data_IF_214314536266
#
_entry.id   IF_214314536266
#
_cell.length_a   1.000
_cell.length_b   1.000
_cell.length_c   1.000
_cell.angle_alpha   90.00
_cell.angle_beta   90.00
_cell.angle_gamma   90.00
#
_symmetry.space_group_name_H-M   'P 1'
#
loop_
_entity.id
_entity.type
_entity.pdbx_description
1 polymer ?
#
# COMPACT_ATOMS: atom_id res chain seq x y z
N UNK A 1 -0.39 12.05 21.64
CA UNK A 1 -1.35 12.36 20.89
C UNK A 1 -1.60 11.07 19.85
N UNK A 2 -2.59 10.78 19.32
CA UNK A 2 -2.54 9.33 18.54
C UNK A 2 -2.24 9.82 16.64
N UNK A 3 -1.55 9.26 16.25
CA UNK A 3 -1.06 9.47 14.82
C UNK A 3 -2.40 9.17 13.45
N UNK A 4 -3.03 9.75 12.90
CA UNK A 4 -3.81 9.60 12.31
C UNK A 4 -3.40 8.57 10.74
N UNK A 5 -4.29 7.64 10.81
CA UNK A 5 -3.85 6.34 9.79
C UNK A 5 -5.27 6.28 8.40
N UNK A 6 -4.69 6.35 7.29
CA UNK A 6 -5.36 5.98 5.69
C UNK A 6 -5.55 4.82 5.50
N UNK A 7 -5.96 3.80 5.57
CA UNK A 7 -6.35 2.30 5.21
C UNK A 7 -6.94 2.14 3.83
N UNK A 8 -6.13 1.70 2.62
CA UNK A 8 -6.95 1.60 1.63
C UNK A 8 -7.31 -0.15 1.10
N UNK A 9 -8.46 -0.29 1.66
CA UNK A 9 -9.07 -1.92 1.37
C UNK A 9 -9.46 -1.99 0.26
N UNK A 10 -8.62 -3.07 -0.54
CA UNK A 10 -9.14 -3.04 -2.23
C UNK A 10 -9.98 -4.52 -2.07
N UNK A 11 -10.26 -5.29 -1.39
CA UNK A 11 -11.76 -6.48 -1.13
C UNK A 11 -10.79 -7.65 -2.05
N UNK A 12 -11.59 -8.40 -2.47
CA UNK A 12 -11.46 -9.05 -3.78
C UNK A 12 -11.30 -8.61 -4.90
N UNK A 13 -10.50 -7.11 -5.39
CA UNK A 13 -10.26 -7.15 -6.61
C UNK A 13 -8.95 -7.03 -6.70
N UNK A 14 -8.05 -7.04 -7.84
CA UNK A 14 -6.83 -6.70 -8.86
C UNK A 14 -6.23 -8.70 -8.97
N UNK A 15 -5.61 -8.23 -10.06
CA UNK A 15 -4.58 -9.32 -10.07
C UNK A 15 -3.06 -8.45 -9.15
N UNK A 16 -2.26 -9.08 -8.92
CA UNK A 16 -0.70 -9.20 -8.49
C UNK A 16 -0.18 -8.56 -9.39
N UNK A 17 -0.32 -8.53 -10.98
CA UNK A 17 0.24 -6.63 -11.80
C UNK A 17 -0.08 -5.78 -11.38
N UNK A 18 -2.06 -5.74 -11.07
CA UNK A 18 -2.53 -4.52 -10.77
C UNK A 18 -2.01 -3.74 -9.66
N UNK A 19 -2.15 -4.87 -8.42
CA UNK A 19 -1.51 -4.52 -7.05
C UNK A 19 -0.49 -3.76 -7.25
N UNK A 20 0.92 -4.32 -7.80
CA UNK A 20 1.71 -4.02 -7.57
C UNK A 20 1.98 -2.30 -8.27
N UNK A 21 1.03 -2.22 -9.60
CA UNK A 21 1.31 -0.78 -10.44
C UNK A 21 0.56 -0.03 -9.65
N UNK A 22 -0.93 -0.23 -8.71
CA UNK A 22 -1.24 0.69 -8.18
C UNK A 22 -0.34 1.02 -6.59
N UNK A 23 0.20 0.51 -6.26
CA UNK A 23 1.21 0.60 -4.97
C UNK A 23 2.24 1.41 -5.41
N UNK A 24 2.59 1.09 -6.65
CA UNK A 24 3.93 2.56 -7.07
C UNK A 24 3.42 3.73 -7.96
N UNK A 25 2.16 3.35 -8.05
CA UNK A 25 1.45 4.94 -8.57
C UNK A 25 0.88 5.97 -7.49
N UNK A 26 0.31 5.37 -6.37
CA UNK A 26 0.36 5.74 -5.11
C UNK A 26 1.24 6.51 -4.16
N UNK A 27 2.59 6.07 -4.43
CA UNK A 27 3.85 6.13 -3.85
C UNK A 27 4.56 7.20 -4.42
N UNK A 28 4.36 7.62 -6.18
CA UNK A 28 5.00 8.47 -6.55
C UNK A 28 4.17 10.29 -6.61
N UNK A 29 2.53 9.60 -6.35
CA UNK A 29 1.39 11.11 -5.79
C UNK A 29 1.87 11.21 -4.70
N UNK A 30 1.92 10.21 -3.36
CA UNK A 30 1.74 11.01 -2.29
C UNK A 30 3.39 10.70 -1.99
N UNK A 31 4.08 9.77 -2.07
CA UNK A 31 5.25 9.49 -1.16
C UNK A 31 4.86 9.47 -0.02
N UNK A 32 6.67 9.48 0.72
CA UNK A 32 6.16 9.39 1.76
C UNK A 32 6.01 10.78 2.80
N UNK A 33 4.87 10.91 3.61
CA UNK A 33 4.19 11.21 4.78
C UNK A 33 4.14 11.27 6.10
N UNK A 34 5.14 12.55 6.59
CA UNK A 34 5.00 12.57 8.19
C UNK A 34 3.82 12.47 8.93
N UNK A 35 3.07 12.89 8.57
CA UNK A 35 1.73 13.13 9.59
C UNK A 35 0.54 12.14 8.87
N UNK A 36 0.50 10.84 8.55
CA UNK A 36 -0.55 10.00 8.76
C UNK A 36 0.21 8.64 8.27
N UNK A 37 -0.31 7.42 8.75
CA UNK A 37 -0.04 6.19 8.59
C UNK A 37 -0.77 5.70 7.30
N UNK A 38 0.04 5.27 6.35
CA UNK A 38 -0.07 4.48 4.93
C UNK A 38 -0.51 2.98 5.04
N UNK A 39 -1.79 2.27 5.26
CA UNK A 39 -2.02 1.38 5.07
C UNK A 39 -2.78 0.37 3.73
N UNK A 40 -2.19 -0.22 3.03
CA UNK A 40 -2.45 -1.37 1.78
C UNK A 40 -3.25 -2.50 2.59
N UNK A 41 -4.45 -2.69 2.13
CA UNK A 41 -5.44 -3.86 2.32
C UNK A 41 -5.62 -4.94 0.79
N UNK A 42 -4.75 -4.92 0.64
CA UNK A 42 -4.54 -5.88 -0.83
C UNK A 42 -5.28 -7.27 -0.53
N UNK A 43 -5.95 -8.25 -1.38
CA UNK A 43 -6.47 -9.29 -1.61
C UNK A 43 -5.11 -10.14 -1.18
N UNK A 44 -5.51 -11.27 0.16
CA UNK A 44 -4.08 -12.11 0.31
C UNK A 44 -3.13 -12.99 -0.90
N UNK A 45 -3.57 -12.64 -1.95
CA UNK A 45 -2.35 -13.32 -2.98
C UNK A 45 -1.46 -12.48 -3.26
N UNK A 46 -1.79 -11.22 -3.13
CA UNK A 46 -0.93 -10.07 -3.76
C UNK A 46 -0.15 -9.57 -2.28
N UNK A 47 -0.14 -9.99 -0.77
CA UNK A 47 0.43 -9.61 -0.28
C UNK A 47 1.70 -10.04 0.01
N UNK A 48 2.21 -11.12 -0.42
CA UNK A 48 3.83 -11.69 -0.81
C UNK A 48 4.43 -11.01 -1.64
N UNK A 49 4.05 -10.24 -3.12
CA UNK A 49 5.00 -9.70 -3.95
C UNK A 49 4.82 -8.26 -3.67
N UNK A 50 3.54 -7.46 -3.15
CA UNK A 50 3.74 -6.19 -2.73
C UNK A 50 4.87 -5.72 -1.31
N UNK A 51 4.97 -6.74 -0.55
CA UNK A 51 6.02 -6.64 0.34
C UNK A 51 7.30 -6.60 -0.21
N UNK A 52 7.83 -7.92 -1.04
CA UNK A 52 8.59 -7.20 -1.91
C UNK A 52 9.28 -5.60 -3.02
N UNK A 53 7.64 -5.99 -3.43
CA UNK A 53 8.23 -4.51 -4.46
C UNK A 53 7.85 -2.99 -3.32
N UNK A 54 7.18 -3.08 -2.06
CA UNK A 54 7.10 -1.98 -1.82
C UNK A 54 8.95 -1.70 -1.01
N UNK A 55 9.39 -2.52 -1.03
CA UNK A 55 10.78 -2.18 0.15
C UNK A 55 11.07 -0.71 0.22
N UNK A 56 11.59 -0.50 0.94
CA UNK A 56 11.76 1.18 0.92
C UNK A 56 10.68 1.89 1.25
N UNK A 57 9.49 1.75 1.14
CA UNK A 57 8.08 2.30 0.60
C UNK A 57 7.46 3.03 2.43
N UNK A 58 6.80 3.67 2.20
CA UNK A 58 6.43 3.71 3.72
C UNK A 58 4.97 2.98 4.18
N UNK A 59 4.99 2.26 3.40
CA UNK A 59 3.43 1.38 3.04
C UNK A 59 3.63 0.04 4.41
N UNK A 60 2.47 0.13 5.15
CA UNK A 60 1.86 -0.88 6.08
C UNK A 60 1.09 -1.60 4.96
N UNK A 61 1.16 -3.04 5.57
CA UNK A 61 0.84 -4.61 4.48
C UNK A 61 0.19 -5.15 5.94
#
# INVERSE_FOLDING_TARGET
MRRPMMAGNWKMNMTVAEALALARQIYQLVGDTSVVEQLLCPPSVCLHPLKAASDGMPFLL
#
